data_IF_867732773984
#
_entry.id   IF_867732773984
#
_cell.length_a   1.000
_cell.length_b   1.000
_cell.length_c   1.000
_cell.angle_alpha   90.00
_cell.angle_beta   90.00
_cell.angle_gamma   90.00
#
_symmetry.space_group_name_H-M   'P 1'
#
loop_
_entity.id
_entity.type
_entity.pdbx_description
1 polymer ?
#
# COMPACT_ATOMS: atom_id res chain seq x y z
N UNK A 1 71.16 20.37 -16.17
CA UNK A 1 70.21 19.14 -15.96
C UNK A 1 69.10 19.14 -15.42
N UNK A 2 68.01 19.66 -16.38
CA UNK A 2 67.03 20.17 -15.39
C UNK A 2 65.29 19.05 -15.47
N UNK A 3 65.22 18.00 -14.54
CA UNK A 3 64.36 17.43 -14.45
C UNK A 3 62.72 17.64 -13.82
N UNK A 4 61.57 18.04 -14.64
CA UNK A 4 60.35 18.90 -14.17
C UNK A 4 59.81 16.94 -14.25
N UNK A 5 59.57 16.54 -12.80
CA UNK A 5 58.03 16.15 -12.88
C UNK A 5 56.93 16.82 -12.65
N UNK A 6 55.91 16.32 -13.63
CA UNK A 6 54.11 16.79 -13.37
C UNK A 6 53.38 16.78 -14.46
N UNK A 7 53.45 15.64 -15.19
CA UNK A 7 52.02 15.43 -16.35
C UNK A 7 51.92 14.50 -16.75
N UNK A 8 51.34 13.46 -15.32
CA UNK A 8 50.41 12.08 -15.65
C UNK A 8 49.58 12.06 -14.42
N UNK A 9 48.93 12.52 -13.89
CA UNK A 9 48.26 12.56 -12.75
C UNK A 9 46.42 13.03 -13.16
N UNK A 10 46.21 13.09 -13.82
CA UNK A 10 44.72 13.78 -15.05
C UNK A 10 44.17 12.83 -15.83
N UNK A 11 44.74 11.23 -15.77
CA UNK A 11 43.61 10.38 -16.44
C UNK A 11 43.22 9.42 -14.96
N UNK A 12 42.58 10.02 -14.47
CA UNK A 12 41.94 8.82 -13.27
C UNK A 12 40.32 9.23 -13.17
N UNK A 13 39.86 10.29 -13.54
CA UNK A 13 38.39 10.88 -13.00
C UNK A 13 37.73 10.44 -13.73
N UNK A 14 37.23 9.11 -14.44
CA UNK A 14 36.52 8.71 -15.77
C UNK A 14 35.62 7.13 -15.36
N UNK A 15 35.87 6.54 -14.98
CA UNK A 15 35.51 5.23 -14.79
C UNK A 15 35.05 4.77 -13.56
N UNK A 16 33.92 5.73 -12.56
CA UNK A 16 33.45 5.18 -11.53
C UNK A 16 31.43 5.43 -11.85
N UNK A 17 30.94 5.17 -12.77
CA UNK A 17 30.18 5.33 -12.72
C UNK A 17 29.48 4.13 -14.13
N UNK A 18 29.18 2.77 -13.83
CA UNK A 18 28.73 1.97 -13.91
C UNK A 18 28.31 1.00 -13.02
N UNK A 19 27.38 2.00 -11.99
CA UNK A 19 26.37 1.60 -10.64
C UNK A 19 25.37 1.14 -11.92
N UNK A 20 24.64 -0.15 -11.69
CA UNK A 20 23.65 -0.62 -12.47
C UNK A 20 22.35 0.86 -12.60
N UNK A 21 22.36 0.96 -14.06
CA UNK A 21 21.54 2.27 -14.12
C UNK A 21 19.91 1.93 -13.78
N UNK A 22 19.59 2.34 -12.48
CA UNK A 22 17.92 1.94 -11.90
C UNK A 22 17.14 2.19 -13.39
N UNK A 23 16.11 1.63 -12.70
CA UNK A 23 15.21 2.11 -13.76
C UNK A 23 14.15 3.52 -14.22
N UNK A 24 14.68 4.30 -13.08
CA UNK A 24 14.30 5.36 -13.46
C UNK A 24 15.32 6.52 -14.56
N UNK A 25 16.46 5.64 -14.17
CA UNK A 25 17.34 6.47 -14.59
C UNK A 25 17.49 6.29 -16.36
N UNK A 26 16.69 4.26 -17.05
CA UNK A 26 16.26 3.90 -18.02
C UNK A 26 15.60 4.51 -18.43
N UNK A 27 14.41 4.65 -17.76
CA UNK A 27 13.06 5.36 -18.21
C UNK A 27 13.27 7.07 -18.80
N UNK A 28 13.71 8.00 -17.79
CA UNK A 28 14.66 9.02 -17.94
C UNK A 28 15.32 9.76 -19.16
N UNK A 29 16.40 8.46 -19.41
CA UNK A 29 16.94 8.31 -20.60
C UNK A 29 16.31 8.11 -21.90
N UNK A 30 15.50 7.45 -22.15
CA UNK A 30 15.29 6.39 -23.11
C UNK A 30 13.70 6.98 -23.24
N UNK A 31 12.79 7.44 -22.78
CA UNK A 31 11.79 7.60 -22.64
C UNK A 31 11.22 8.96 -23.28
N UNK A 32 10.71 9.16 -24.46
CA UNK A 32 10.17 10.18 -25.20
C UNK A 32 8.91 10.86 -23.72
N UNK A 33 8.14 10.03 -23.33
CA UNK A 33 7.11 10.86 -22.31
C UNK A 33 8.06 11.03 -21.38
N UNK A 34 9.42 11.39 -20.88
CA UNK A 34 10.13 11.45 -19.47
C UNK A 34 10.66 12.83 -20.14
N UNK A 35 10.65 13.34 -21.03
CA UNK A 35 11.28 14.55 -21.80
C UNK A 35 11.00 16.15 -20.94
N UNK A 36 9.16 15.80 -20.43
CA UNK A 36 8.91 17.05 -19.74
C UNK A 36 8.94 17.29 -18.20
N UNK A 37 10.09 16.00 -17.77
CA UNK A 37 10.56 16.44 -16.47
C UNK A 37 11.78 15.98 -16.32
N UNK A 38 12.40 16.32 -17.40
CA UNK A 38 14.04 16.54 -17.57
C UNK A 38 14.45 17.59 -16.21
N UNK A 39 14.07 18.83 -15.86
CA UNK A 39 14.21 19.93 -14.84
C UNK A 39 13.54 19.19 -13.49
N UNK A 40 12.88 17.89 -13.19
CA UNK A 40 12.66 17.84 -12.13
C UNK A 40 13.83 16.03 -11.61
N UNK A 41 14.07 16.01 -12.71
CA UNK A 41 15.03 14.30 -12.92
C UNK A 41 16.13 14.47 -11.38
N UNK A 42 16.30 15.41 -10.86
CA UNK A 42 17.33 15.41 -9.65
C UNK A 42 16.48 15.29 -8.50
N UNK A 43 15.58 15.81 -8.48
CA UNK A 43 14.26 15.71 -7.62
C UNK A 43 13.77 13.92 -7.16
N UNK A 44 13.23 13.40 -8.72
CA UNK A 44 13.18 12.01 -8.71
C UNK A 44 13.77 11.16 -7.97
N UNK A 45 15.14 11.06 -8.70
CA UNK A 45 15.78 10.80 -8.03
C UNK A 45 16.61 10.72 -6.45
N UNK A 46 16.13 11.55 -5.95
CA UNK A 46 16.18 12.01 -4.21
C UNK A 46 15.24 11.06 -3.58
N UNK A 47 14.09 11.48 -4.55
CA UNK A 47 13.09 10.43 -3.67
C UNK A 47 12.90 9.15 -3.84
N UNK A 48 13.33 8.60 -5.13
CA UNK A 48 13.32 6.75 -5.41
C UNK A 48 14.65 6.85 -4.22
N UNK A 49 15.71 7.35 -4.27
CA UNK A 49 16.58 7.08 -3.47
C UNK A 49 16.46 6.33 -2.04
N UNK A 50 15.59 7.69 -1.51
CA UNK A 50 15.23 7.62 -0.23
C UNK A 50 14.39 6.75 0.32
N UNK A 51 13.20 6.58 -0.53
CA UNK A 51 12.53 5.30 -0.11
C UNK A 51 13.36 3.77 -0.88
N UNK A 52 14.12 3.90 -1.21
CA UNK A 52 14.86 2.75 -1.72
C UNK A 52 15.54 1.97 -0.20
N UNK A 53 16.03 3.22 0.42
CA UNK A 53 16.52 3.58 1.52
C UNK A 53 15.81 2.82 2.65
N UNK A 54 14.58 3.15 3.10
CA UNK A 54 13.28 2.22 3.62
C UNK A 54 12.97 1.02 3.01
N UNK A 55 13.54 0.33 2.03
CA UNK A 55 13.39 -0.94 1.77
C UNK A 55 11.95 -1.00 0.68
N UNK A 56 11.79 -0.18 0.05
CA UNK A 56 10.88 0.54 -1.18
C UNK A 56 11.15 0.22 -2.31
N UNK A 57 10.71 -1.07 -3.35
CA UNK A 57 10.93 -1.03 -4.49
C UNK A 57 11.20 0.10 -5.71
N UNK A 58 11.76 0.21 -6.41
CA UNK A 58 12.07 1.32 -7.19
C UNK A 58 11.15 1.45 -7.97
N UNK A 59 10.90 0.27 -8.65
CA UNK A 59 9.44 0.09 -9.89
C UNK A 59 7.98 0.05 -9.64
N UNK A 60 7.90 0.18 -8.02
CA UNK A 60 6.69 0.64 -7.10
C UNK A 60 6.46 2.28 -7.46
N UNK A 61 7.72 3.34 -7.27
CA UNK A 61 7.61 4.44 -7.85
C UNK A 61 7.57 5.14 -9.16
N UNK A 62 8.55 4.02 -9.85
CA UNK A 62 8.50 4.28 -11.65
C UNK A 62 7.61 3.81 -12.35
N UNK A 63 6.46 2.99 -11.55
CA UNK A 63 5.30 2.72 -12.09
C UNK A 63 4.23 4.16 -11.99
N UNK A 64 4.28 4.55 -10.61
CA UNK A 64 3.56 5.64 -10.48
C UNK A 64 4.21 7.33 -10.94
N UNK A 65 5.31 7.67 -11.39
CA UNK A 65 6.32 8.09 -12.60
C UNK A 65 5.62 7.93 -13.98
N UNK A 66 5.64 6.81 -14.05
CA UNK A 66 4.66 6.41 -15.68
C UNK A 66 3.39 6.89 -15.40
N UNK A 67 2.60 6.34 -14.75
CA UNK A 67 1.11 6.70 -14.74
C UNK A 67 1.11 7.84 -14.64
N UNK A 68 1.54 8.72 -14.12
CA UNK A 68 1.65 10.69 -14.30
C UNK A 68 1.95 10.81 -15.68
N UNK A 69 3.38 10.76 -15.94
CA UNK A 69 3.43 10.70 -17.43
C UNK A 69 2.60 10.47 -18.81
N UNK A 70 1.77 9.43 -18.14
CA UNK A 70 0.55 9.15 -19.20
C UNK A 70 -0.36 9.78 -19.43
N UNK A 71 -1.12 10.39 -18.02
CA UNK A 71 -1.69 11.36 -17.31
C UNK A 71 -1.62 12.59 -17.98
N UNK A 72 -0.42 13.28 -18.26
CA UNK A 72 0.13 14.37 -18.68
C UNK A 72 0.33 15.53 -17.70
N UNK A 73 0.49 14.80 -16.25
CA UNK A 73 0.57 15.74 -15.14
C UNK A 73 1.79 16.43 -15.55
N UNK A 74 1.67 17.69 -14.88
CA UNK A 74 2.40 18.60 -14.68
C UNK A 74 4.04 18.19 -14.15
N UNK A 75 4.90 18.63 -14.25
CA UNK A 75 5.82 18.73 -13.32
C UNK A 75 5.64 18.51 -12.07
N UNK A 76 5.58 19.50 -11.68
CA UNK A 76 4.92 19.87 -9.89
C UNK A 76 3.87 19.07 -9.39
N UNK A 77 3.11 18.43 -10.50
CA UNK A 77 1.66 18.06 -9.76
C UNK A 77 2.70 16.30 -9.60
N UNK A 78 3.45 15.65 -10.48
CA UNK A 78 4.13 14.74 -10.50
C UNK A 78 5.01 14.53 -9.63
N UNK A 79 5.66 16.03 -9.52
CA UNK A 79 6.68 15.53 -8.49
C UNK A 79 6.06 15.19 -6.70
N UNK A 80 5.04 16.75 -6.43
CA UNK A 80 3.93 16.16 -5.41
C UNK A 80 3.23 14.71 -5.41
N UNK A 81 2.82 14.04 -6.31
CA UNK A 81 2.28 12.67 -6.46
C UNK A 81 3.18 11.98 -6.13
N UNK A 82 4.46 11.85 -6.40
CA UNK A 82 5.46 11.01 -6.46
C UNK A 82 6.26 10.72 -4.66
N UNK A 83 6.14 12.23 -4.47
CA UNK A 83 6.68 12.31 -2.99
C UNK A 83 5.56 11.73 -1.98
N UNK A 84 4.57 12.05 -2.09
CA UNK A 84 3.20 11.62 -1.18
C UNK A 84 3.26 10.19 -1.62
N UNK A 85 3.44 9.31 -2.57
CA UNK A 85 3.75 8.02 -3.02
C UNK A 85 4.56 7.41 -1.76
N UNK A 86 5.86 8.43 -1.97
CA UNK A 86 7.07 7.75 -1.06
C UNK A 86 6.76 7.70 0.20
N UNK A 87 6.04 8.80 0.54
CA UNK A 87 6.19 8.80 2.16
C UNK A 87 5.12 7.85 2.84
N UNK A 88 3.68 7.18 1.65
CA UNK A 88 3.42 6.05 1.86
C UNK A 88 4.02 4.78 1.70
N UNK A 89 4.48 4.57 0.89
CA UNK A 89 5.18 3.22 0.59
C UNK A 89 6.66 2.91 1.77
N UNK A 90 7.59 3.96 2.34
CA UNK A 90 8.05 4.18 3.33
C UNK A 90 7.24 3.67 4.86
N UNK A 91 6.60 4.62 4.91
CA UNK A 91 5.59 4.32 6.26
C UNK A 91 4.84 2.05 6.26
N UNK A 92 4.62 2.17 4.98
CA UNK A 92 4.43 0.89 4.89
C UNK A 92 5.43 -0.13 5.05
N UNK A 93 6.84 0.13 4.24
CA UNK A 93 7.89 -0.75 4.26
C UNK A 93 8.82 -0.90 6.03
N UNK A 94 8.37 0.09 6.41
CA UNK A 94 8.66 0.40 7.64
C UNK A 94 7.84 -0.47 8.84
N UNK A 95 6.88 -0.64 8.29
CA UNK A 95 5.52 -1.44 9.31
C UNK A 95 5.75 -2.53 8.88
N UNK A 96 5.98 -3.31 7.52
CA UNK A 96 6.06 -4.48 7.33
C UNK A 96 7.60 -5.37 7.78
N UNK A 97 8.54 -4.53 8.06
CA UNK A 97 9.59 -4.49 8.01
C UNK A 97 9.75 -5.61 9.53
N UNK A 98 8.81 -4.19 10.33
CA UNK A 98 9.00 -4.44 12.11
C UNK A 98 7.82 -5.37 12.14
N UNK A 99 6.97 -5.88 11.35
CA UNK A 99 5.73 -6.94 11.83
C UNK A 99 6.47 -8.27 11.26
N UNK A 100 6.77 -8.28 10.19
CA UNK A 100 7.41 -9.57 9.44
C UNK A 100 8.78 -9.86 8.68
N UNK A 101 9.26 -9.37 9.30
CA UNK A 101 11.07 -9.16 9.35
C UNK A 101 11.88 -10.19 7.79
N UNK A 102 11.14 -11.66 8.39
CA UNK A 102 11.52 -12.45 7.30
C UNK A 102 10.63 -12.98 5.84
N UNK A 103 9.69 -11.85 5.67
CA UNK A 103 9.31 -11.57 4.29
C UNK A 103 10.28 -11.47 3.37
N UNK A 104 10.76 -12.14 2.02
CA UNK A 104 11.32 -11.95 1.12
C UNK A 104 11.33 -11.08 0.50
N UNK A 105 12.25 -10.57 -0.56
CA UNK A 105 11.98 -8.94 -0.83
C UNK A 105 11.27 -9.29 -2.23
N UNK A 106 10.51 -10.28 -2.81
CA UNK A 106 9.51 -10.12 -3.75
C UNK A 106 7.92 -10.23 -3.20
N UNK A 107 8.09 -10.79 -2.17
CA UNK A 107 6.64 -10.83 -1.15
C UNK A 107 6.60 -9.95 -0.78
N UNK A 108 7.64 -8.90 0.06
CA UNK A 108 7.54 -7.54 0.37
C UNK A 108 6.88 -6.71 -0.60
N UNK A 109 7.87 -6.43 -2.08
CA UNK A 109 7.25 -5.70 -3.11
C UNK A 109 5.85 -6.42 -3.58
N UNK A 110 5.45 -7.36 -3.53
CA UNK A 110 3.66 -7.33 -3.62
C UNK A 110 3.10 -7.03 -2.46
N UNK A 111 3.34 -6.88 -1.50
CA UNK A 111 2.48 -6.96 -0.39
C UNK A 111 2.42 -5.41 -0.43
N UNK A 112 3.38 -4.54 -0.18
CA UNK A 112 3.49 -2.64 -0.65
C UNK A 112 2.90 -2.21 -1.89
N UNK A 113 2.93 -3.62 -2.79
CA UNK A 113 1.97 -2.41 -4.45
C UNK A 113 0.49 -2.60 -3.69
N UNK A 114 0.30 -3.59 -3.45
CA UNK A 114 -1.39 -4.20 -3.02
C UNK A 114 -1.53 -2.93 -1.66
N UNK A 115 -0.82 -2.64 -0.79
CA UNK A 115 -0.93 -1.27 0.43
C UNK A 115 -1.27 -0.31 -0.15
N UNK A 116 -0.19 0.07 -1.18
CA UNK A 116 -0.06 1.18 -1.74
C UNK A 116 -1.61 1.66 -2.31
N UNK A 117 -2.52 0.54 -3.31
CA UNK A 117 -3.51 0.62 -3.68
C UNK A 117 -4.79 1.06 -2.77
N UNK A 118 -4.87 0.13 -1.38
CA UNK A 118 -5.64 0.15 -0.60
C UNK A 118 -5.80 1.10 -0.10
N UNK A 119 -4.53 2.07 0.31
CA UNK A 119 -4.75 3.16 0.99
C UNK A 119 -4.99 4.29 0.15
N UNK A 120 -4.75 4.26 -1.45
CA UNK A 120 -4.94 5.16 -2.09
C UNK A 120 -6.93 5.35 -2.50
N UNK A 121 -7.20 4.31 -1.77
CA UNK A 121 -8.39 4.29 -2.29
C UNK A 121 -9.23 4.62 -0.85
N UNK A 122 -8.70 4.73 0.38
CA UNK A 122 -9.21 5.87 1.41
C UNK A 122 -9.17 5.30 2.58
N UNK A 123 -8.14 4.23 2.38
CA UNK A 123 -7.66 3.42 4.20
C UNK A 123 -6.54 4.58 4.44
N UNK A 124 -6.54 4.59 5.48
CA UNK A 124 -5.62 5.36 6.48
C UNK A 124 -4.10 4.77 7.25
N UNK A 125 -3.31 5.26 7.79
CA UNK A 125 -2.40 4.24 8.60
C UNK A 125 -3.01 4.15 9.88
N UNK A 126 -3.82 4.87 10.42
CA UNK A 126 -4.27 3.75 11.31
C UNK A 126 -5.00 2.71 11.53
N UNK A 127 -5.52 2.33 10.13
CA UNK A 127 -6.55 1.73 9.75
C UNK A 127 -4.89 0.35 9.74
N UNK A 128 -4.41 0.56 8.84
CA UNK A 128 -3.35 -0.05 8.67
C UNK A 128 -2.75 -0.44 10.11
N UNK A 129 -2.24 0.24 10.81
CA UNK A 129 -1.26 0.23 12.04
C UNK A 129 -2.55 -0.70 12.96
N UNK A 130 -3.75 -0.87 12.92
CA UNK A 130 -4.76 -1.62 13.69
C UNK A 130 -4.72 -2.90 12.84
N UNK A 131 -4.89 -2.91 11.25
CA UNK A 131 -5.20 -4.69 10.62
C UNK A 131 -3.78 -5.07 11.16
N UNK A 132 -2.66 -4.65 10.87
CA UNK A 132 -1.33 -4.97 11.14
C UNK A 132 -1.28 -5.57 12.35
N UNK A 133 -1.16 -4.99 13.50
CA UNK A 133 -0.97 -5.43 14.75
C UNK A 133 -2.00 -6.61 14.94
N UNK A 134 -3.63 -6.59 15.01
CA UNK A 134 -4.69 -7.58 15.17
C UNK A 134 -4.04 -9.12 14.67
N UNK A 135 -3.48 -8.94 13.13
CA UNK A 135 -2.72 -10.04 12.59
C UNK A 135 -1.36 -10.48 13.29
N UNK A 136 -0.90 -10.09 13.73
CA UNK A 136 0.70 -10.09 14.30
C UNK A 136 0.21 -10.46 15.81
N UNK A 137 -0.89 -9.93 16.55
CA UNK A 137 -1.32 -10.77 17.18
C UNK A 137 -1.85 -11.98 17.20
N UNK A 138 -2.44 -12.74 16.33
CA UNK A 138 -2.93 -13.51 15.94
C UNK A 138 -2.04 -14.19 14.99
N UNK A 139 -0.72 -14.21 14.97
CA UNK A 139 0.17 -14.96 14.47
C UNK A 139 -0.16 -15.21 12.72
N UNK A 140 -0.55 -13.96 12.29
CA UNK A 140 -1.29 -14.32 10.39
C UNK A 140 -0.32 -13.75 10.17
N UNK A 141 -0.19 -14.07 8.57
CA UNK A 141 0.80 -13.50 7.54
C UNK A 141 0.41 -12.27 7.45
N UNK A 142 1.04 -11.11 6.03
CA UNK A 142 0.96 -10.21 5.94
C UNK A 142 -0.15 -9.79 5.21
N UNK A 143 -0.89 -11.03 3.80
CA UNK A 143 -1.56 -11.01 2.65
C UNK A 143 -2.80 -10.71 3.85
N UNK A 144 -2.83 -11.32 4.71
CA UNK A 144 -4.03 -11.23 5.25
C UNK A 144 -4.58 -9.82 5.77
N UNK A 145 -3.50 -9.13 6.14
CA UNK A 145 -3.98 -7.85 6.86
C UNK A 145 -4.12 -6.76 5.71
N UNK A 146 -3.23 -6.71 4.10
CA UNK A 146 -3.94 -6.64 2.82
C UNK A 146 -5.18 -7.27 2.72
N UNK A 147 -5.84 -8.22 2.62
CA UNK A 147 -6.97 -8.53 2.30
C UNK A 147 -7.79 -7.72 3.17
N UNK A 148 -7.65 -7.45 4.68
CA UNK A 148 -8.74 -6.55 5.79
C UNK A 148 -8.75 -5.05 4.83
N UNK A 149 -7.30 -4.54 4.76
CA UNK A 149 -7.53 -3.28 4.54
C UNK A 149 -8.56 -3.05 2.80
N UNK A 150 -7.64 -4.18 2.13
CA UNK A 150 -8.69 -4.09 0.90
C UNK A 150 -10.40 -4.63 0.83
N UNK A 151 -10.71 -5.37 1.82
CA UNK A 151 -12.06 -5.19 2.19
C UNK A 151 -12.83 -3.78 2.17
N UNK A 152 -11.67 -2.84 3.56
CA UNK A 152 -12.38 -2.07 3.83
C UNK A 152 -12.29 -0.79 2.99
N UNK A 153 -11.47 -0.81 2.00
CA UNK A 153 -11.46 -0.20 0.80
C UNK A 153 -12.56 0.18 -0.40
N UNK A 154 -13.38 -1.63 -0.38
CA UNK A 154 -14.27 -1.90 -1.00
C UNK A 154 -15.37 -1.96 -0.44
N UNK A 155 -15.73 -1.94 0.64
CA UNK A 155 -16.85 -1.83 1.42
C UNK A 155 -17.77 -0.41 1.57
N UNK A 156 -16.42 0.74 2.19
CA UNK A 156 -16.72 1.40 2.13
C UNK A 156 -15.85 2.71 1.85
N UNK A 157 -15.71 2.92 0.26
CA UNK A 157 -14.98 4.27 -0.45
C UNK A 157 -15.62 5.47 -0.42
N UNK A 158 -16.16 5.56 0.33
CA UNK A 158 -17.22 6.93 0.54
C UNK A 158 -16.77 7.44 2.40
N UNK A 159 -16.40 6.33 3.10
CA UNK A 159 -16.15 6.47 4.55
C UNK A 159 -17.42 6.78 5.36
N UNK A 160 -18.70 6.45 4.93
CA UNK A 160 -19.82 6.08 5.65
C UNK A 160 -19.79 5.94 6.89
N UNK A 161 -18.97 4.33 7.17
CA UNK A 161 -19.00 3.89 8.12
C UNK A 161 -18.00 4.51 9.32
N UNK A 162 -18.47 4.58 10.37
CA UNK A 162 -17.77 5.50 11.18
C UNK A 162 -16.39 4.55 11.71
N UNK A 163 -15.45 5.52 12.16
CA UNK A 163 -14.21 5.31 12.35
C UNK A 163 -14.21 3.92 13.26
N UNK A 164 -14.48 4.02 14.61
CA UNK A 164 -15.01 3.09 15.47
C UNK A 164 -15.38 1.97 15.26
N UNK A 165 -16.33 1.88 14.43
CA UNK A 165 -16.96 0.29 13.52
C UNK A 165 -16.12 -0.11 12.29
N UNK A 166 -14.89 0.68 11.73
CA UNK A 166 -13.96 -0.15 11.04
C UNK A 166 -13.06 -0.76 11.60
N UNK A 167 -12.37 0.10 12.76
CA UNK A 167 -11.53 -0.86 13.66
C UNK A 167 -11.97 -1.57 14.68
N UNK A 168 -13.23 -1.83 14.68
CA UNK A 168 -14.00 -2.75 15.47
C UNK A 168 -13.98 -4.24 14.33
N UNK A 169 -14.52 -3.87 12.92
CA UNK A 169 -14.45 -5.20 12.21
C UNK A 169 -13.12 -5.49 11.16
N UNK A 170 -11.92 -4.53 10.99
CA UNK A 170 -11.00 -5.07 11.18
C UNK A 170 -10.63 -6.40 12.31
N UNK A 171 -10.49 -5.69 13.70
CA UNK A 171 -10.21 -6.41 14.46
C UNK A 171 -10.98 -7.70 14.40
N UNK A 172 -12.29 -8.16 14.17
CA UNK A 172 -13.20 -9.16 14.19
C UNK A 172 -12.75 -9.77 13.19
N UNK A 173 -12.05 -9.38 12.18
CA UNK A 173 -12.09 -10.28 10.93
C UNK A 173 -10.26 -10.68 11.06
N UNK A 174 -9.72 -10.01 11.82
CA UNK A 174 -8.00 -10.26 12.17
C UNK A 174 -7.98 -11.58 12.79
N UNK A 175 -8.95 -11.23 14.41
CA UNK A 175 -9.25 -12.40 15.04
C UNK A 175 -9.82 -14.24 14.30
N UNK A 176 -10.75 -13.46 13.59
CA UNK A 176 -11.36 -14.67 12.85
C UNK A 176 -10.90 -15.91 12.13
N UNK A 177 -11.36 -17.49 11.91
CA UNK A 177 -11.07 -18.36 11.34
C UNK A 177 -10.88 -18.27 9.94
N UNK A 178 -11.73 -16.80 9.07
CA UNK A 178 -12.03 -17.21 7.76
C UNK A 178 -10.25 -16.93 7.12
N UNK A 179 -10.39 -17.95 5.98
CA UNK A 179 -8.95 -17.86 5.51
C UNK A 179 -9.05 -16.61 4.18
N UNK A 180 -7.93 -16.19 4.13
CA UNK A 180 -7.53 -15.04 3.26
C UNK A 180 -8.06 -15.05 2.09
N UNK A 181 -8.31 -15.86 1.15
CA UNK A 181 -8.74 -16.17 -0.04
C UNK A 181 -10.49 -15.57 0.48
N UNK A 182 -11.18 -15.89 1.85
CA UNK A 182 -12.78 -16.14 1.88
C UNK A 182 -13.06 -14.90 2.52
N UNK A 183 -12.44 -13.96 2.66
CA UNK A 183 -12.49 -12.51 2.97
C UNK A 183 -13.38 -11.58 2.25
N UNK A 184 -13.21 -11.86 0.84
CA UNK A 184 -13.82 -11.30 -0.29
C UNK A 184 -15.19 -11.40 -0.43
N UNK A 185 -15.91 -12.41 0.37
CA UNK A 185 -17.29 -13.01 0.70
C UNK A 185 -17.56 -12.00 1.46
N UNK A 186 -16.94 -11.28 2.27
CA UNK A 186 -17.92 -10.40 3.15
C UNK A 186 -18.41 -9.20 1.92
N UNK A 187 -17.46 -8.70 1.27
CA UNK A 187 -18.30 -7.40 0.42
C UNK A 187 -19.17 -7.93 -0.37
N UNK A 188 -19.94 -9.14 -0.59
CA UNK A 188 -20.98 -10.12 -0.73
C UNK A 188 -22.26 -9.76 0.55
N UNK A 189 -21.68 -10.41 1.20
CA UNK A 189 -22.42 -9.95 2.53
C UNK A 189 -23.32 -8.96 2.55
N UNK A 190 -21.74 -7.62 3.06
CA UNK A 190 -22.11 -6.15 3.00
C UNK A 190 -23.05 -5.99 1.78
N UNK A 191 -23.06 -5.93 0.89
CA UNK A 191 -23.76 -5.40 -0.34
C UNK A 191 -25.33 -5.97 -0.21
N UNK A 192 -25.17 -7.46 0.29
CA UNK A 192 -26.85 -7.96 0.49
C UNK A 192 -27.14 -7.15 1.86
N UNK A 193 -26.53 -6.77 2.60
CA UNK A 193 -27.54 -5.92 4.38
C UNK A 193 -27.02 -4.67 3.33
N UNK A 194 -26.87 -4.10 2.44
CA UNK A 194 -27.13 -2.82 1.98
C UNK A 194 -28.57 -2.96 1.31
N UNK A 195 -28.08 -3.69 0.43
CA UNK A 195 -29.78 -3.85 -0.41
C UNK A 195 -31.28 -3.99 0.39
N UNK A 196 -30.70 -4.12 2.03
CA UNK A 196 -32.23 -4.75 2.72
C UNK A 196 -32.69 -3.46 3.09
N UNK A 197 -31.41 -2.87 2.83
CA UNK A 197 -31.85 -1.13 3.57
C UNK A 197 -31.22 -0.65 4.73
N UNK A 198 -30.11 -1.55 5.31
CA UNK A 198 -29.80 -1.29 6.56
C UNK A 198 -28.08 -0.54 6.26
N UNK A 199 -28.09 0.50 7.23
CA UNK A 199 -26.51 1.63 7.06
C UNK A 199 -25.48 1.03 7.22
N UNK A 200 -24.39 1.45 6.39
CA UNK A 200 -23.43 0.87 5.86
C UNK A 200 -22.65 0.60 7.53
N UNK A 201 -22.88 1.04 8.42
CA UNK A 201 -22.61 1.06 10.02
C UNK A 201 -23.38 -0.03 10.26
N UNK A 202 -24.62 -0.08 10.56
CA UNK A 202 -25.44 -1.54 11.10
C UNK A 202 -24.94 -2.94 10.42
N UNK A 203 -24.23 -2.68 8.97
CA UNK A 203 -23.80 -3.67 8.72
C UNK A 203 -22.55 -4.54 8.51
N UNK A 204 -21.68 -3.36 9.02
CA UNK A 204 -20.37 -2.87 9.25
C UNK A 204 -20.26 -3.94 11.16
N UNK A 205 -21.10 -3.70 11.71
CA UNK A 205 -21.32 -3.92 13.35
C UNK A 205 -21.99 -5.51 13.09
N UNK A 206 -22.83 -5.97 12.20
CA UNK A 206 -23.50 -6.77 12.28
C UNK A 206 -22.47 -8.31 11.41
N UNK A 207 -21.36 -7.63 10.77
CA UNK A 207 -20.15 -8.90 10.38
C UNK A 207 -19.15 -8.72 11.45
N UNK A 208 -19.07 -7.62 12.43
CA UNK A 208 -18.08 -8.15 13.61
C UNK A 208 -18.85 -8.93 14.59
N UNK A 209 -19.96 -8.34 14.63
CA UNK A 209 -20.44 -9.18 16.12
C UNK A 209 -20.59 -11.23 14.99
N UNK A 210 -20.77 -10.98 14.02
CA UNK A 210 -21.24 -12.48 13.58
C UNK A 210 -19.93 -13.38 13.55
N UNK A 211 -18.55 -12.32 13.20
CA UNK A 211 -17.35 -12.69 13.62
C UNK A 211 -16.82 -13.15 14.90
N UNK A 212 -16.80 -12.48 15.70
CA UNK A 212 -16.95 -12.33 16.67
C UNK A 212 -17.52 -13.62 17.54
N UNK A 213 -19.15 -13.82 17.18
CA UNK A 213 -19.76 -15.35 17.80
C UNK A 213 -18.98 -16.40 17.35
N UNK A 214 -18.74 -16.31 15.87
CA UNK A 214 -18.65 -17.70 15.74
C UNK A 214 -17.74 -17.89 14.65
N UNK A 215 -17.00 -16.94 13.58
CA UNK A 215 -15.99 -16.69 12.91
C UNK A 215 -16.42 -17.06 11.70
N UNK A 216 -17.70 -17.24 11.31
CA UNK A 216 -18.34 -18.07 9.86
C UNK A 216 -19.34 -16.62 9.03
N UNK A 217 -19.47 -17.13 7.77
CA UNK A 217 -20.55 -16.58 7.48
C UNK A 217 -22.06 -16.67 7.82
N UNK A 218 -22.37 -17.87 7.97
CA UNK A 218 -23.99 -18.47 8.43
C UNK A 218 -24.17 -17.74 10.12
N UNK A 219 -22.94 -17.28 10.78
CA UNK A 219 -23.17 -16.26 12.18
C UNK A 219 -23.40 -14.96 11.81
N UNK A 220 -22.77 -14.77 10.32
CA UNK A 220 -23.15 -12.61 10.04
C UNK A 220 -24.29 -13.07 9.59
N UNK A 221 -24.98 -13.79 8.67
CA UNK A 221 -26.12 -13.97 8.17
C UNK A 221 -27.11 -13.70 8.96
N UNK A 222 -27.01 -14.63 10.31
CA UNK A 222 -28.13 -14.73 11.16
C UNK A 222 -28.61 -13.60 12.36
N UNK A 223 -27.01 -12.87 12.64
CA UNK A 223 -27.04 -11.52 12.97
C UNK A 223 -27.75 -10.26 12.32
N UNK A 224 -26.97 -10.37 10.83
CA UNK A 224 -28.00 -9.72 9.81
C UNK A 224 -29.43 -9.50 9.93
N UNK A 225 -29.84 -10.84 9.85
CA UNK A 225 -31.12 -10.98 9.69
C UNK A 225 -32.00 -10.81 11.35
N UNK A 226 -31.23 -10.49 12.74
CA UNK A 226 -32.03 -9.82 13.74
C UNK A 226 -31.55 -8.50 13.57
N UNK A 227 -31.09 -7.96 13.11
CA UNK A 227 -31.39 -6.32 13.05
C UNK A 227 -32.17 -5.97 11.96
N UNK A 228 -33.30 -6.78 11.34
CA UNK A 228 -33.72 -6.35 10.41
C UNK A 228 -35.03 -6.76 11.25
N UNK A 229 -35.57 -7.60 12.48
CA UNK A 229 -36.26 -7.48 13.32
C UNK A 229 -36.62 -6.59 13.95
N UNK A 230 -35.89 -6.01 14.10
CA UNK A 230 -35.87 -4.50 15.20
C UNK A 230 -36.23 -3.06 14.59
N UNK A 231 -36.71 -3.34 13.46
CA UNK A 231 -37.47 -2.24 12.39
C UNK A 231 -38.63 -2.20 12.51
#
# INVERSE_FOLDING_TARGET
>A
MRRRPTALAVLSALLIYSADAGELDLWLSRSAEARPYEAIAGNLREIVAGAAADGVAERLLLDRIVEGARKKASADRLLQAVEAEADRLSFLARSLAEGWPDTNAKRRETVLAELSLALRSGVDREEWGRASRSVLDAKGAPERAVAIVDLLASIDPARLIPAEDRLALVGAIAASRFRTDSIDSLVAVFTRGRARGLSPALVARAIAEGLAAGGNLASVDRVLEGYRRDR
#
